data_IF_160773593704
#
_entry.id   IF_160773593704
#
_cell.length_a   1.000
_cell.length_b   1.000
_cell.length_c   1.000
_cell.angle_alpha   90.00
_cell.angle_beta   90.00
_cell.angle_gamma   90.00
#
_symmetry.space_group_name_H-M   'P 1'
#
loop_
_entity.id
_entity.type
_entity.pdbx_description
1 polymer ?
#
# COMPACT_ATOMS: atom_id res chain seq x y z
N UNK A 1 34.28 -28.87 -38.86
CA UNK A 1 33.05 -27.98 -38.00
C UNK A 1 31.92 -28.56 -37.49
N UNK A 2 31.42 -29.55 -37.73
CA UNK A 2 30.23 -29.73 -37.18
C UNK A 2 31.12 -30.41 -35.61
N UNK A 3 31.92 -31.14 -35.16
CA UNK A 3 32.09 -31.36 -33.45
C UNK A 3 32.52 -30.61 -32.63
N UNK A 4 33.00 -29.44 -33.57
CA UNK A 4 33.27 -27.48 -33.00
C UNK A 4 32.10 -27.48 -32.37
N UNK A 5 30.98 -27.08 -33.60
CA UNK A 5 29.62 -26.78 -33.10
C UNK A 5 28.86 -27.56 -31.93
N UNK A 6 29.02 -28.99 -31.85
CA UNK A 6 28.38 -29.92 -30.61
C UNK A 6 29.20 -29.64 -29.45
N UNK A 7 30.98 -29.47 -29.59
CA UNK A 7 31.15 -28.77 -28.34
C UNK A 7 30.96 -27.51 -27.69
N UNK A 8 30.87 -26.63 -28.42
CA UNK A 8 30.40 -25.19 -28.18
C UNK A 8 28.77 -25.44 -27.56
N UNK A 9 28.07 -26.25 -28.12
CA UNK A 9 26.75 -26.00 -27.95
C UNK A 9 26.90 -26.65 -26.36
N UNK A 10 27.33 -27.95 -25.79
CA UNK A 10 27.70 -28.77 -24.71
C UNK A 10 27.90 -27.40 -23.55
N UNK A 11 29.21 -27.00 -24.15
CA UNK A 11 30.11 -25.48 -23.50
C UNK A 11 28.82 -24.60 -22.88
N UNK A 12 27.69 -23.72 -23.98
CA UNK A 12 27.12 -23.17 -23.69
C UNK A 12 25.42 -23.94 -22.93
N UNK A 13 25.50 -25.03 -22.66
CA UNK A 13 24.59 -25.94 -22.31
C UNK A 13 24.97 -25.69 -20.39
N UNK A 14 25.96 -26.14 -20.34
CA UNK A 14 26.85 -26.41 -19.12
C UNK A 14 27.02 -25.13 -18.21
N UNK A 15 27.23 -23.64 -18.96
CA UNK A 15 27.51 -22.35 -18.55
C UNK A 15 25.96 -22.28 -18.05
N UNK A 16 25.13 -22.17 -18.85
CA UNK A 16 23.74 -22.06 -18.71
C UNK A 16 23.14 -22.67 -17.53
N UNK A 17 23.20 -23.97 -17.32
CA UNK A 17 22.85 -24.55 -16.06
C UNK A 17 23.64 -24.33 -14.79
N UNK A 18 25.33 -23.45 -14.64
CA UNK A 18 25.95 -23.48 -13.43
C UNK A 18 24.91 -22.27 -13.59
N UNK A 19 24.68 -21.17 -14.24
CA UNK A 19 24.22 -19.73 -14.40
C UNK A 19 22.63 -20.02 -13.44
N UNK A 20 22.27 -21.17 -13.68
CA UNK A 20 20.62 -20.99 -13.37
C UNK A 20 20.46 -21.87 -11.94
N UNK A 21 21.93 -22.63 -12.16
CA UNK A 21 21.66 -22.83 -10.90
C UNK A 21 22.35 -21.88 -9.40
N UNK A 22 23.05 -21.05 -9.66
CA UNK A 22 23.94 -19.65 -8.95
C UNK A 22 22.84 -18.98 -8.94
N UNK A 23 21.96 -18.23 -9.89
CA UNK A 23 20.94 -17.62 -9.53
C UNK A 23 19.67 -18.49 -8.91
N UNK A 24 19.11 -19.72 -8.81
CA UNK A 24 18.35 -20.02 -7.74
C UNK A 24 18.75 -20.05 -6.72
N UNK A 25 19.98 -20.61 -6.39
CA UNK A 25 20.87 -20.03 -4.82
C UNK A 25 20.26 -18.48 -4.50
N UNK A 26 21.10 -18.04 -5.15
CA UNK A 26 21.05 -16.15 -5.05
C UNK A 26 19.22 -16.01 -4.64
N UNK A 27 18.63 -16.49 -5.14
CA UNK A 27 17.16 -15.53 -5.20
C UNK A 27 16.24 -16.07 -3.88
N UNK A 28 17.42 -17.51 -3.46
CA UNK A 28 16.67 -17.96 -2.14
C UNK A 28 17.21 -17.75 -1.00
N UNK A 29 18.63 -17.78 -1.02
CA UNK A 29 19.69 -17.32 0.16
C UNK A 29 19.31 -15.97 0.71
N UNK A 30 18.90 -15.89 2.03
CA UNK A 30 18.36 -15.04 2.97
C UNK A 30 20.42 -14.43 3.25
N UNK A 31 20.48 -13.63 3.39
CA UNK A 31 21.67 -12.62 3.56
C UNK A 31 21.96 -13.04 5.03
N UNK A 32 23.00 -12.40 5.69
CA UNK A 32 23.50 -12.73 7.47
C UNK A 32 22.38 -11.40 7.65
N UNK A 33 22.96 -10.36 7.36
CA UNK A 33 22.38 -8.71 7.42
C UNK A 33 21.35 -8.90 7.23
N UNK A 34 20.41 -9.43 6.32
CA UNK A 34 18.82 -9.39 5.99
C UNK A 34 18.19 -10.21 7.50
N UNK A 35 18.88 -11.43 7.83
CA UNK A 35 18.52 -12.42 9.04
C UNK A 35 18.37 -11.47 9.96
N UNK A 36 19.55 -10.70 10.47
CA UNK A 36 20.40 -9.93 11.71
C UNK A 36 18.84 -8.76 11.89
N UNK A 37 18.10 -8.52 10.92
CA UNK A 37 17.15 -7.59 11.08
C UNK A 37 15.93 -8.34 11.96
N UNK A 38 15.48 -9.40 11.80
CA UNK A 38 14.55 -10.15 12.69
C UNK A 38 15.44 -11.25 13.79
N UNK A 39 14.76 -11.10 14.61
CA UNK A 39 15.64 -11.58 16.30
C UNK A 39 15.31 -13.34 16.24
N UNK A 40 14.14 -13.60 15.60
CA UNK A 40 13.69 -14.85 15.11
C UNK A 40 12.34 -15.10 14.37
N UNK A 41 11.61 -16.00 14.16
CA UNK A 41 10.50 -16.44 13.57
C UNK A 41 9.66 -16.05 14.02
N UNK A 42 7.94 -15.92 13.69
CA UNK A 42 6.20 -16.13 14.62
C UNK A 42 6.72 -17.47 14.70
N UNK A 43 6.50 -18.12 16.06
CA UNK A 43 5.90 -19.41 16.66
C UNK A 43 4.90 -19.23 16.36
N UNK A 44 4.30 -21.06 16.43
CA UNK A 44 2.65 -20.81 16.57
C UNK A 44 1.54 -20.16 17.58
N UNK A 45 2.49 -20.27 18.77
CA UNK A 45 1.76 -19.97 19.87
C UNK A 45 1.49 -18.82 19.61
N UNK A 46 2.77 -17.58 19.25
CA UNK A 46 2.96 -16.11 19.93
C UNK A 46 1.49 -16.09 18.27
N UNK A 47 1.38 -16.56 17.49
CA UNK A 47 0.38 -16.02 16.05
C UNK A 47 -0.95 -16.57 16.67
N UNK A 48 -1.46 -17.92 17.80
CA UNK A 48 -2.63 -17.84 18.06
C UNK A 48 -2.84 -17.21 19.23
N UNK A 49 -2.07 -16.43 20.33
CA UNK A 49 -2.24 -15.91 21.62
C UNK A 49 -2.56 -14.22 21.08
N UNK A 50 -1.51 -14.19 19.75
CA UNK A 50 -2.07 -12.73 19.73
C UNK A 50 -3.59 -12.42 18.52
N UNK A 51 -3.81 -13.24 17.43
CA UNK A 51 -5.04 -13.85 17.36
C UNK A 51 -6.52 -13.74 18.61
N UNK A 52 -6.26 -14.38 19.21
CA UNK A 52 -7.21 -14.11 20.68
C UNK A 52 -7.49 -13.35 21.35
N UNK A 53 -6.04 -12.54 21.08
CA UNK A 53 -5.94 -11.22 21.87
C UNK A 53 -6.85 -10.12 20.86
N UNK A 54 -6.29 -10.23 19.76
CA UNK A 54 -7.51 -9.38 18.69
C UNK A 54 -8.86 -9.33 18.61
N UNK A 55 -9.10 -10.78 18.86
CA UNK A 55 -10.59 -11.48 18.24
C UNK A 55 -11.36 -10.62 20.20
N UNK A 56 -10.66 -10.49 21.10
CA UNK A 56 -11.07 -10.18 22.19
C UNK A 56 -11.22 -8.48 22.56
N UNK A 57 -9.81 -8.06 21.85
CA UNK A 57 -9.70 -6.42 21.94
C UNK A 57 -9.25 -6.44 20.84
N UNK A 58 -10.15 -5.69 19.67
CA UNK A 58 -9.60 -5.14 18.13
C UNK A 58 -8.54 -4.20 18.61
N UNK A 59 -7.74 -3.99 17.49
CA UNK A 59 -7.04 -2.65 17.65
C UNK A 59 -7.44 -1.44 17.75
N UNK A 60 -7.49 -0.62 18.73
CA UNK A 60 -7.63 0.58 19.03
C UNK A 60 -7.11 1.72 18.17
N UNK A 61 -7.28 2.55 16.90
CA UNK A 61 -6.33 3.48 16.42
C UNK A 61 -6.64 4.92 17.30
N UNK A 62 -7.84 4.95 17.86
CA UNK A 62 -8.15 6.44 17.65
C UNK A 62 -7.08 6.66 19.14
N UNK A 63 -6.95 6.22 19.95
CA UNK A 63 -5.96 6.87 21.25
C UNK A 63 -4.78 6.79 20.38
N UNK A 64 -4.34 7.07 18.83
CA UNK A 64 -3.03 7.16 18.63
C UNK A 64 -3.38 8.67 17.77
N UNK A 65 -4.73 9.16 17.36
CA UNK A 65 -5.25 10.17 16.58
C UNK A 65 -5.09 11.12 16.86
N UNK A 66 -4.36 12.76 16.59
CA UNK A 66 -4.06 13.49 16.88
C UNK A 66 -5.47 14.22 17.16
N UNK A 67 -5.31 15.26 18.02
CA UNK A 67 -6.74 16.66 17.99
C UNK A 67 -7.33 16.70 16.73
N UNK A 68 -8.85 16.94 16.94
CA UNK A 68 -9.75 17.25 16.02
C UNK A 68 -9.12 19.09 15.80
N UNK A 69 -9.15 18.99 14.76
CA UNK A 69 -8.92 20.15 13.42
C UNK A 69 -10.18 20.93 12.91
N UNK A 70 -10.36 22.12 13.07
CA UNK A 70 -11.82 22.91 12.39
C UNK A 70 -11.69 23.50 10.70
N UNK A 71 -11.71 22.25 10.22
CA UNK A 71 -10.95 22.16 8.52
C UNK A 71 -12.27 21.49 7.99
N UNK A 72 -11.94 21.55 6.47
CA UNK A 72 -12.69 21.19 6.02
C UNK A 72 -11.88 20.10 4.63
N UNK A 73 -11.77 18.84 4.10
CA UNK A 73 -11.15 17.65 3.88
C UNK A 73 -11.41 17.33 2.42
N UNK A 74 -10.48 17.63 1.55
CA UNK A 74 -10.67 16.84 0.15
C UNK A 74 -9.77 15.69 0.16
N UNK A 75 -10.20 14.20 0.38
CA UNK A 75 -9.34 12.93 -0.01
C UNK A 75 -9.33 12.49 -1.43
N UNK A 76 -8.46 12.89 -2.09
CA UNK A 76 -8.01 11.46 -3.08
C UNK A 76 -7.26 11.07 -2.97
N UNK A 77 -8.21 9.91 -3.54
CA UNK A 77 -8.36 8.83 -3.47
C UNK A 77 -8.64 7.97 -2.23
N UNK A 78 -9.81 8.84 -1.80
CA UNK A 78 -10.90 8.43 -0.83
C UNK A 78 -11.69 7.15 -0.74
N UNK A 79 -11.50 6.41 -1.53
CA UNK A 79 -12.63 5.18 -1.85
C UNK A 79 -11.64 3.96 -1.43
N UNK A 80 -10.01 4.12 -2.00
CA UNK A 80 -9.23 3.54 -1.62
C UNK A 80 -8.95 2.72 -0.46
N UNK A 81 -7.96 2.36 -0.11
CA UNK A 81 -6.82 1.65 1.18
C UNK A 81 -6.61 2.66 2.16
N UNK A 82 -5.72 3.68 1.46
CA UNK A 82 -5.12 4.38 2.64
C UNK A 82 -6.49 5.82 2.53
N UNK A 83 -6.85 6.14 1.76
CA UNK A 83 -7.55 7.58 1.65
C UNK A 83 -8.75 6.75 2.09
N UNK A 84 -9.17 5.48 2.48
CA UNK A 84 -10.46 5.60 2.90
C UNK A 84 -10.27 5.34 4.83
N UNK A 85 -9.12 4.24 4.92
CA UNK A 85 -8.82 5.08 6.45
C UNK A 85 -8.42 6.54 6.78
N UNK A 86 -8.22 7.37 5.81
CA UNK A 86 -7.78 8.85 6.47
C UNK A 86 -9.42 9.23 6.52
N UNK A 87 -10.57 9.04 5.83
CA UNK A 87 -11.69 8.98 6.11
C UNK A 87 -12.32 8.56 7.21
N UNK A 88 -11.80 7.07 7.55
CA UNK A 88 -12.76 6.76 9.09
C UNK A 88 -12.14 7.42 10.09
N UNK A 89 -10.42 7.81 10.04
CA UNK A 89 -10.26 8.59 11.30
C UNK A 89 -10.16 9.89 11.45
N UNK A 90 -10.51 10.31 9.86
CA UNK A 90 -10.92 11.72 10.41
C UNK A 90 -12.33 11.44 11.29
N UNK A 91 -13.27 11.13 10.64
CA UNK A 91 -14.35 11.16 11.26
C UNK A 91 -14.28 10.47 12.91
N UNK A 92 -13.63 9.24 12.78
CA UNK A 92 -13.37 8.74 14.49
C UNK A 92 -12.54 9.77 15.55
N UNK A 93 -11.95 10.94 14.89
CA UNK A 93 -11.46 12.07 15.38
C UNK A 93 -12.32 13.21 15.77
N UNK A 94 -13.60 12.92 15.49
CA UNK A 94 -14.48 13.82 15.88
C UNK A 94 -14.95 14.80 14.03
N UNK A 95 -14.33 14.63 13.42
CA UNK A 95 -15.03 15.44 12.32
C UNK A 95 -16.21 15.07 11.77
N UNK A 96 -17.02 16.01 11.16
CA UNK A 96 -18.52 16.04 10.72
C UNK A 96 -18.28 15.40 9.24
N UNK A 97 -19.30 14.82 8.37
CA UNK A 97 -19.03 14.05 7.45
C UNK A 97 -19.50 15.19 6.58
N UNK A 98 -19.78 16.80 6.62
CA UNK A 98 -20.33 17.44 5.90
C UNK A 98 -18.71 18.12 5.26
N UNK A 99 -17.92 18.46 6.51
CA UNK A 99 -16.39 18.76 6.28
C UNK A 99 -15.62 18.03 5.48
N UNK A 100 -15.95 16.80 5.01
CA UNK A 100 -15.33 15.67 4.07
C UNK A 100 -15.77 15.40 2.71
N UNK A 101 -15.13 15.73 1.76
CA UNK A 101 -14.87 14.98 0.41
C UNK A 101 -14.32 13.76 -0.21
N UNK A 102 -14.65 12.82 -0.74
CA UNK A 102 -14.01 11.76 -1.05
C UNK A 102 -14.25 12.29 -2.70
N UNK A 103 -12.65 12.10 -3.27
CA UNK A 103 -12.02 12.52 -4.45
C UNK A 103 -12.26 11.56 -5.21
N UNK A 104 -12.59 10.55 -6.23
CA UNK A 104 -11.70 8.95 -6.19
C UNK A 104 -12.85 8.51 -7.89
N UNK A 105 -12.11 7.58 -8.77
CA UNK A 105 -11.93 7.73 -9.56
C UNK A 105 -13.37 6.53 -9.96
N UNK A 106 -13.37 5.85 -8.93
CA UNK A 106 -14.44 5.03 -8.41
C UNK A 106 -15.12 5.77 -7.05
N UNK A 107 -16.67 4.76 -7.02
CA UNK A 107 -17.40 5.34 -5.91
C UNK A 107 -16.89 4.78 -4.70
N UNK A 108 -17.09 5.03 -3.18
CA UNK A 108 -17.03 4.14 -2.37
C UNK A 108 -17.68 2.36 -2.67
N UNK A 109 -16.44 1.57 -2.26
CA UNK A 109 -17.20 0.32 -2.17
C UNK A 109 -16.40 -0.39 -0.90
N UNK A 110 -15.82 0.08 -0.45
CA UNK A 110 -15.61 -0.97 1.22
C UNK A 110 -16.96 -0.54 2.01
N UNK A 111 -17.06 -1.76 3.01
CA UNK A 111 -18.32 -2.17 2.82
C UNK A 111 -18.68 -0.41 4.63
N UNK A 112 -17.38 -0.17 5.29
CA UNK A 112 -16.56 0.38 6.27
C UNK A 112 -16.99 2.25 5.70
N UNK A 113 -17.49 2.13 4.84
CA UNK A 113 -17.48 3.59 3.97
C UNK A 113 -19.11 3.36 3.62
N UNK A 114 -19.54 2.68 3.64
CA UNK A 114 -21.04 2.94 2.83
C UNK A 114 -22.36 2.94 4.13
N UNK A 115 -21.79 2.68 5.69
CA UNK A 115 -22.55 2.98 6.73
C UNK A 115 -22.22 4.07 7.90
N UNK A 116 -23.16 4.26 8.42
CA UNK A 116 -22.80 5.32 9.54
C UNK A 116 -22.78 6.99 8.86
N UNK A 117 -21.88 7.33 9.61
CA UNK A 117 -21.19 8.81 9.42
C UNK A 117 -20.75 8.68 8.29
N UNK A 118 -19.89 7.57 7.58
CA UNK A 118 -18.79 7.59 6.41
C UNK A 118 -19.72 7.51 4.97
N UNK A 119 -21.03 7.19 5.17
CA UNK A 119 -22.01 7.23 4.04
C UNK A 119 -22.44 8.54 3.86
N UNK A 120 -22.41 9.31 4.83
CA UNK A 120 -22.82 10.70 4.69
C UNK A 120 -21.94 11.97 4.27
N UNK A 121 -20.50 11.61 4.06
CA UNK A 121 -19.73 12.35 3.07
C UNK A 121 -20.11 12.62 1.89
N UNK A 122 -19.43 13.91 1.22
CA UNK A 122 -19.76 14.06 0.07
C UNK A 122 -18.49 12.97 -0.82
N UNK A 123 -19.30 12.76 -2.00
CA UNK A 123 -18.36 11.88 -2.93
C UNK A 123 -18.19 12.54 -3.99
N UNK A 124 -17.37 12.58 -5.17
CA UNK A 124 -17.11 13.49 -6.10
C UNK A 124 -16.51 12.27 -7.58
N UNK A 125 -16.81 11.61 -7.77
CA UNK A 125 -16.28 10.78 -9.04
C UNK A 125 -15.40 11.39 -9.90
N UNK A 126 -14.08 11.03 -9.84
CA UNK A 126 -13.21 12.31 -10.60
C UNK A 126 -12.12 11.25 -11.46
N UNK A 127 -11.24 11.84 -12.50
CA UNK A 127 -10.67 11.25 -13.32
C UNK A 127 -9.38 12.49 -12.69
N UNK A 128 -8.27 12.12 -11.87
CA UNK A 128 -7.24 12.52 -11.81
C UNK A 128 -6.23 13.01 -13.00
N UNK A 129 -6.28 12.57 -13.67
CA UNK A 129 -5.77 12.45 -15.04
C UNK A 129 -6.17 13.82 -15.71
N UNK A 130 -7.78 14.18 -15.66
CA UNK A 130 -8.44 15.28 -16.99
C UNK A 130 -8.61 16.11 -16.04
N UNK A 131 -7.75 17.52 -15.70
CA UNK A 131 -7.77 18.55 -15.15
C UNK A 131 -9.08 19.35 -14.89
N UNK A 132 -10.29 19.15 -15.61
CA UNK A 132 -11.52 19.76 -15.43
C UNK A 132 -12.69 18.73 -14.80
N UNK A 133 -12.24 17.84 -14.52
CA UNK A 133 -12.88 16.54 -13.68
C UNK A 133 -11.76 17.18 -12.27
N UNK A 134 -10.94 17.33 -12.23
CA UNK A 134 -10.24 17.71 -10.72
C UNK A 134 -11.05 19.19 -10.44
N UNK A 135 -10.83 20.21 -11.35
CA UNK A 135 -11.54 21.57 -10.98
C UNK A 135 -13.02 21.55 -10.99
N UNK A 136 -13.85 20.28 -11.16
CA UNK A 136 -15.52 20.40 -11.18
C UNK A 136 -15.34 19.83 -9.47
N UNK A 137 -14.17 18.82 -9.06
CA UNK A 137 -14.76 18.15 -7.94
C UNK A 137 -14.10 19.42 -6.52
N UNK A 138 -13.19 20.54 -7.22
CA UNK A 138 -12.27 20.96 -6.25
C UNK A 138 -13.61 22.48 -5.95
N UNK A 139 -13.77 22.61 -6.96
CA UNK A 139 -14.75 24.01 -7.01
C UNK A 139 -16.35 23.87 -6.40
N UNK A 140 -16.59 22.36 -5.90
CA UNK A 140 -18.03 22.12 -5.87
C UNK A 140 -18.23 22.77 -4.49
N UNK A 141 -19.37 23.43 -4.09
CA UNK A 141 -19.91 24.29 -3.41
C UNK A 141 -19.72 23.15 -1.95
N UNK A 142 -19.30 24.00 -0.72
CA UNK A 142 -19.42 23.61 0.49
C UNK A 142 -20.73 23.53 1.15
N UNK A 143 -21.39 23.02 1.99
CA UNK A 143 -22.16 23.10 2.99
C UNK A 143 -22.14 24.50 3.88
N UNK A 144 -23.08 25.47 4.08
CA UNK A 144 -22.66 26.45 4.81
C UNK A 144 -22.17 26.80 6.16
N UNK A 145 -22.01 25.92 6.94
CA UNK A 145 -21.44 25.32 8.29
C UNK A 145 -19.90 24.96 8.28
N UNK A 146 -19.48 24.81 6.94
CA UNK A 146 -17.92 24.86 6.57
C UNK A 146 -17.41 25.01 6.10
N UNK A 147 -17.87 25.77 5.00
CA UNK A 147 -17.29 26.70 3.94
C UNK A 147 -15.95 27.62 4.38
N UNK A 148 -16.49 28.11 5.46
CA UNK A 148 -15.40 29.14 6.17
C UNK A 148 -14.38 28.69 6.62
N UNK A 149 -14.06 27.14 6.76
CA UNK A 149 -12.96 26.63 7.45
C UNK A 149 -11.93 26.28 6.50
N UNK A 150 -10.76 26.53 7.16
CA UNK A 150 -9.56 26.12 6.67
C UNK A 150 -9.21 24.30 5.59
N UNK A 151 -8.75 24.05 4.56
CA UNK A 151 -8.77 23.34 3.43
C UNK A 151 -7.33 22.48 3.60
N UNK A 152 -7.69 21.61 4.16
CA UNK A 152 -6.71 20.39 3.77
C UNK A 152 -6.85 19.06 2.75
N UNK A 153 -6.18 18.94 1.89
CA UNK A 153 -5.92 18.20 1.01
C UNK A 153 -4.70 16.94 1.52
N UNK A 154 -5.41 15.56 1.33
CA UNK A 154 -4.81 14.35 1.16
C UNK A 154 -4.96 14.02 0.02
N UNK A 155 -3.72 13.67 -0.80
CA UNK A 155 -3.42 12.90 -2.03
C UNK A 155 -3.15 11.44 -1.60
N UNK A 156 -4.13 10.16 -2.31
CA UNK A 156 -3.30 9.15 -2.14
C UNK A 156 -3.75 8.40 -3.35
N UNK A 157 -4.45 9.04 -4.23
CA UNK A 157 -4.80 8.31 -5.81
C UNK A 157 -3.03 8.07 -6.47
N UNK A 158 -3.53 6.93 -6.95
CA UNK A 158 -1.78 6.70 -7.37
C UNK A 158 -2.61 5.43 -8.97
N UNK A 159 -2.06 5.03 -9.51
CA UNK A 159 -2.38 3.86 -10.33
C UNK A 159 -0.81 2.30 -9.93
N UNK A 160 -1.16 1.65 -9.61
CA UNK A 160 -0.03 0.71 -9.00
C UNK A 160 0.71 -0.15 -9.78
N UNK A 161 1.63 0.09 -10.76
CA UNK A 161 2.24 -1.07 -11.94
C UNK A 161 3.56 -1.55 -11.65
N UNK A 162 4.39 -1.98 -10.66
CA UNK A 162 5.21 -2.67 -10.29
C UNK A 162 5.99 -3.71 -11.25
N UNK A 163 5.03 -4.08 -11.90
CA UNK A 163 6.43 -4.83 -12.67
C UNK A 163 6.66 -4.64 -14.13
N UNK A 164 6.10 -3.26 -14.38
CA UNK A 164 6.26 -2.46 -15.76
C UNK A 164 7.22 -1.65 -15.48
N UNK A 165 8.54 -2.26 -16.24
CA UNK A 165 9.96 -1.10 -16.38
C UNK A 165 10.12 -0.87 -17.70
N UNK A 166 9.59 -1.11 -18.79
CA UNK A 166 9.57 -0.86 -20.10
C UNK A 166 9.27 0.82 -20.26
N UNK A 167 10.05 1.55 -21.00
CA UNK A 167 9.80 2.71 -21.29
C UNK A 167 8.05 2.97 -22.16
N UNK A 168 8.12 2.30 -23.07
CA UNK A 168 7.19 1.63 -23.87
C UNK A 168 5.29 1.52 -23.15
N UNK A 169 5.37 1.33 -21.70
CA UNK A 169 4.11 1.61 -20.70
C UNK A 169 4.24 2.76 -20.06
N UNK A 170 5.49 3.94 -20.08
CA UNK A 170 5.32 4.65 -18.95
C UNK A 170 4.26 5.45 -18.72
N UNK A 171 3.32 5.86 -19.98
CA UNK A 171 2.12 6.58 -19.90
C UNK A 171 1.00 6.07 -19.46
N UNK A 172 1.00 5.14 -19.39
CA UNK A 172 -0.07 4.47 -18.13
C UNK A 172 0.13 4.63 -16.86
N UNK A 173 1.08 4.91 -16.45
CA UNK A 173 1.76 5.12 -14.92
C UNK A 173 1.74 6.51 -14.71
N UNK A 174 2.18 7.68 -15.90
CA UNK A 174 2.65 8.87 -15.67
C UNK A 174 1.43 9.42 -15.72
N UNK A 175 0.60 9.36 -16.61
CA UNK A 175 -0.94 10.45 -16.84
C UNK A 175 -1.45 10.13 -15.42
N UNK A 176 -1.30 9.30 -14.63
CA UNK A 176 -2.14 9.19 -13.28
C UNK A 176 -1.24 9.61 -12.23
N UNK A 177 0.34 9.15 -12.22
CA UNK A 177 0.72 9.44 -10.53
C UNK A 177 1.30 10.96 -10.98
N UNK A 178 1.79 11.35 -11.66
CA UNK A 178 2.87 12.68 -12.14
C UNK A 178 1.68 13.75 -12.48
N UNK A 179 1.32 13.18 -13.89
CA UNK A 179 0.10 14.14 -14.39
C UNK A 179 -0.89 14.65 -13.60
N UNK A 180 -1.82 13.60 -12.68
CA UNK A 180 -2.98 13.60 -12.45
C UNK A 180 -2.31 14.12 -11.15
N UNK A 181 -1.01 13.91 -10.44
CA UNK A 181 -0.61 14.35 -9.12
C UNK A 181 -0.52 16.09 -9.51
N UNK A 182 -0.04 16.56 -10.18
CA UNK A 182 0.30 17.73 -10.73
C UNK A 182 -1.15 18.63 -11.14
N UNK A 183 -1.99 18.08 -11.25
CA UNK A 183 -3.43 18.65 -11.30
C UNK A 183 -4.23 18.83 -10.23
N UNK A 184 -4.19 17.71 -9.70
CA UNK A 184 -4.65 17.96 -8.12
C UNK A 184 -4.04 18.77 -7.19
N UNK A 185 -2.62 19.37 -7.35
CA UNK A 185 -1.81 20.13 -6.56
C UNK A 185 -1.97 21.37 -7.16
N UNK A 186 -2.06 21.63 -8.09
CA UNK A 186 -3.11 23.05 -8.78
C UNK A 186 -4.29 23.08 -8.46
N UNK A 187 -5.09 22.54 -8.45
CA UNK A 187 -6.50 22.51 -7.98
C UNK A 187 -6.51 22.76 -6.20
N UNK A 188 -5.95 22.13 -5.73
CA UNK A 188 -5.59 22.45 -4.12
C UNK A 188 -5.25 23.76 -3.66
N UNK A 189 -3.97 24.32 -4.61
CA UNK A 189 -3.75 25.36 -4.26
C UNK A 189 -4.81 26.66 -4.69
N UNK A 190 -5.70 26.53 -5.79
CA UNK A 190 -6.73 27.33 -6.56
C UNK A 190 -7.50 27.64 -5.39
N UNK A 191 -8.40 26.25 -5.11
CA UNK A 191 -9.41 26.20 -4.23
C UNK A 191 -8.87 26.87 -2.81
N UNK A 192 -7.62 27.43 -2.36
CA UNK A 192 -7.17 27.95 -1.65
C UNK A 192 -7.01 27.04 0.02
N UNK A 193 -6.44 25.90 -0.17
CA UNK A 193 -6.12 25.09 0.38
C UNK A 193 -4.36 25.38 1.32
N UNK A 194 -4.35 25.37 2.57
CA UNK A 194 -3.13 25.65 2.93
C UNK A 194 -2.28 24.33 3.21
N UNK A 195 -2.77 23.68 3.51
CA UNK A 195 -2.16 22.20 3.81
C UNK A 195 -2.56 20.98 2.68
N UNK A 196 -1.29 20.35 2.11
CA UNK A 196 -1.34 19.00 1.26
C UNK A 196 -0.34 18.33 1.50
N UNK A 197 -0.76 16.68 2.10
CA UNK A 197 -0.26 15.59 2.18
C UNK A 197 -0.50 14.83 1.30
N UNK A 198 0.51 13.97 0.74
CA UNK A 198 0.49 12.80 0.28
C UNK A 198 1.30 11.72 0.29
N UNK A 199 0.53 10.74 -0.26
CA UNK A 199 1.43 9.60 -0.38
C UNK A 199 2.14 9.16 -1.32
N UNK A 200 3.47 8.78 -0.70
CA UNK A 200 4.79 8.58 -1.77
C UNK A 200 4.26 6.92 -1.64
N UNK A 201 6.12 6.26 -1.90
CA UNK A 201 6.25 5.47 -1.54
C UNK A 201 7.82 5.03 -1.35
N UNK A 202 8.08 3.94 -0.13
CA UNK A 202 9.23 3.45 0.16
C UNK A 202 10.22 3.12 -1.18
N UNK A 203 9.27 2.34 -2.46
CA UNK A 203 10.23 1.87 -3.42
C UNK A 203 10.94 2.76 -4.33
N UNK A 204 10.41 4.68 -4.18
CA UNK A 204 11.32 5.43 -4.26
C UNK A 204 12.73 5.71 -4.03
N UNK A 205 12.81 5.01 -2.59
CA UNK A 205 14.28 4.87 -2.40
C UNK A 205 14.12 3.49 -2.26
N UNK A 206 14.53 2.70 -3.05
CA UNK A 206 14.58 0.60 -2.30
C UNK A 206 16.03 0.01 -2.82
N UNK A 207 16.31 -0.04 -1.27
CA UNK A 207 17.75 -0.08 -0.80
C UNK A 207 17.23 -1.18 -0.02
N UNK A 208 18.40 -2.01 0.62
CA UNK A 208 18.01 -2.88 1.45
C UNK A 208 17.94 -2.24 2.91
N UNK A 209 18.46 -1.30 3.13
CA UNK A 209 17.82 -0.07 4.21
C UNK A 209 17.24 0.88 3.35
N UNK A 210 15.52 1.23 3.62
CA UNK A 210 15.06 2.30 2.89
C UNK A 210 14.63 3.17 4.12
N UNK A 211 14.85 5.09 3.70
CA UNK A 211 14.80 6.10 4.30
C UNK A 211 14.48 7.02 3.44
N UNK A 212 14.84 8.16 3.95
CA UNK A 212 14.20 9.59 3.20
C UNK A 212 15.76 10.17 2.62
N UNK A 213 16.45 9.64 2.98
CA UNK A 213 18.42 10.65 3.15
C UNK A 213 18.29 10.63 1.28
N UNK A 214 17.59 10.01 0.14
CA UNK A 214 17.46 9.76 -1.17
C UNK A 214 17.16 11.38 -1.57
N UNK A 215 16.17 11.65 -0.39
CA UNK A 215 15.82 12.95 -1.12
C UNK A 215 16.24 14.56 -1.63
N UNK A 216 17.80 14.72 -0.52
CA UNK A 216 18.08 15.56 -0.48
C UNK A 216 19.07 15.75 -1.65
N UNK A 217 19.30 14.48 -2.62
CA UNK A 217 19.97 14.07 -3.46
C UNK A 217 19.04 14.37 -4.92
N UNK A 218 19.51 14.88 -6.14
CA UNK A 218 19.09 14.83 -7.78
C UNK A 218 17.87 13.60 -7.89
N UNK A 219 17.44 13.96 -8.54
CA UNK A 219 16.20 12.65 -8.77
C UNK A 219 17.54 11.68 -9.83
N UNK A 220 16.83 10.07 -9.69
CA UNK A 220 17.83 9.22 -10.16
C UNK A 220 17.63 9.10 -11.93
N UNK A 221 18.12 9.26 -12.71
CA UNK A 221 17.42 8.54 -14.08
C UNK A 221 16.79 7.30 -13.75
N UNK A 222 15.51 6.80 -14.91
CA UNK A 222 15.02 6.33 -14.96
C UNK A 222 15.31 4.55 -14.62
N UNK A 223 16.46 4.27 -15.17
CA UNK A 223 17.18 2.98 -15.37
C UNK A 223 17.57 2.89 -14.22
N UNK A 224 17.66 3.56 -12.49
CA UNK A 224 18.01 3.28 -11.81
C UNK A 224 16.84 3.00 -10.73
N UNK A 225 15.67 2.63 -11.24
CA UNK A 225 14.63 2.68 -10.60
C UNK A 225 14.21 1.05 -10.96
N UNK A 226 13.63 0.22 -10.53
CA UNK A 226 12.80 -1.02 -10.83
C UNK A 226 11.88 -1.27 -11.71
N UNK A 227 11.08 -0.04 -11.64
CA UNK A 227 9.99 -0.15 -12.63
C UNK A 227 9.55 1.53 -12.94
N UNK A 228 8.76 1.74 -13.70
CA UNK A 228 7.89 3.10 -14.03
C UNK A 228 7.45 3.31 -12.27
N UNK A 229 6.42 2.68 -12.12
CA UNK A 229 5.90 3.01 -10.24
C UNK A 229 6.42 3.72 -9.61
N UNK A 230 8.17 3.23 -9.22
CA UNK A 230 8.43 3.48 -8.64
C UNK A 230 9.17 4.97 -9.60
N UNK A 231 9.62 4.88 -10.28
CA UNK A 231 10.03 6.28 -11.08
C UNK A 231 8.80 7.78 -10.83
N UNK A 232 8.13 7.13 -11.37
CA UNK A 232 6.44 8.06 -11.66
C UNK A 232 6.22 8.24 -9.82
N UNK A 233 6.04 7.24 -8.94
CA UNK A 233 6.37 8.33 -7.27
C UNK A 233 7.37 9.09 -7.20
N UNK A 234 8.25 9.37 -7.28
CA UNK A 234 9.74 9.59 -6.93
C UNK A 234 9.40 10.99 -7.71
N UNK A 235 9.08 10.94 -9.22
CA UNK A 235 8.74 12.31 -9.63
C UNK A 235 7.75 13.49 -9.25
N UNK A 236 6.63 12.32 -8.53
CA UNK A 236 5.12 12.91 -8.06
C UNK A 236 5.84 13.79 -6.73
N UNK A 237 6.59 12.76 -6.03
CA UNK A 237 7.43 13.65 -4.75
C UNK A 237 7.68 14.59 -4.92
N UNK A 238 9.01 14.94 -5.57
CA UNK A 238 9.28 15.76 -5.98
C UNK A 238 8.58 17.21 -6.38
N UNK A 239 7.63 17.21 -7.05
CA UNK A 239 6.55 18.12 -7.28
C UNK A 239 5.80 18.37 -6.25
N UNK A 240 5.16 17.80 -5.40
CA UNK A 240 4.81 18.01 -3.96
C UNK A 240 5.67 18.66 -2.82
N UNK A 241 6.78 18.18 -2.34
CA UNK A 241 7.37 18.94 -1.95
C UNK A 241 8.35 19.65 -2.02
N UNK A 242 8.18 20.46 -3.75
CA UNK A 242 8.51 21.63 -4.15
C UNK A 242 7.85 22.57 -4.12
N UNK A 243 6.46 22.58 -4.09
CA UNK A 243 5.21 23.03 -4.16
C UNK A 243 5.49 23.72 -2.39
N UNK A 244 5.76 23.42 -1.61
CA UNK A 244 6.10 24.11 0.04
C UNK A 244 6.40 25.75 -0.30
N UNK A 245 5.21 26.01 0.53
CA UNK A 245 5.02 27.43 0.50
C UNK A 245 4.85 28.20 2.07
N UNK A 246 4.78 29.46 2.60
CA UNK A 246 4.54 29.70 3.99
C UNK A 246 3.23 29.48 3.84
N UNK A 247 2.04 29.84 3.09
CA UNK A 247 0.58 29.70 2.83
C UNK A 247 -0.15 28.29 2.15
N UNK A 248 0.67 27.54 1.70
CA UNK A 248 0.59 26.68 0.75
C UNK A 248 1.70 25.36 1.29
N UNK A 249 1.52 24.39 2.62
CA UNK A 249 2.21 24.00 3.69
C UNK A 249 1.93 22.47 3.09
N UNK A 250 3.00 21.67 2.46
CA UNK A 250 3.08 20.09 1.74
C UNK A 250 3.90 19.30 2.83
N UNK A 251 3.06 17.99 2.70
CA UNK A 251 4.41 16.51 3.25
C UNK A 251 4.29 15.13 2.28
N UNK A 252 4.89 14.71 2.35
CA UNK A 252 4.84 13.74 1.84
C UNK A 252 4.96 12.78 2.86
N UNK A 253 4.03 11.31 2.55
CA UNK A 253 4.40 9.97 3.28
C UNK A 253 4.70 8.70 2.56
N UNK A 254 6.01 8.64 3.24
CA UNK A 254 6.28 7.41 2.21
C UNK A 254 6.06 5.93 3.07
N UNK A 255 4.55 5.20 2.50
CA UNK A 255 4.50 3.88 3.42
C UNK A 255 5.90 2.82 3.42
N UNK A 256 5.96 2.04 4.36
CA UNK A 256 6.70 0.75 4.02
C UNK A 256 6.27 -0.14 2.69
N UNK A 257 7.26 -0.89 2.27
CA UNK A 257 7.39 -2.17 1.42
C UNK A 257 6.48 -3.13 2.15
N UNK A 258 5.31 -3.99 2.14
CA UNK A 258 4.44 -2.75 0.98
C UNK A 258 3.11 -2.59 2.52
N UNK A 259 1.75 -2.09 1.49
CA UNK A 259 0.61 -1.87 2.63
C UNK A 259 -0.49 -3.18 2.21
N UNK A 260 -1.14 -2.89 4.14
CA UNK A 260 -2.06 -3.99 3.95
C UNK A 260 -2.82 -3.57 4.66
N UNK A 261 -4.45 -3.97 4.81
CA UNK A 261 -5.23 -4.05 5.70
C UNK A 261 -7.03 -4.09 4.99
N UNK A 262 -6.65 -3.99 3.54
CA UNK A 262 -8.34 -4.24 3.23
C UNK A 262 -8.24 -5.99 2.32
N UNK A 263 -9.11 -6.83 2.19
CA UNK A 263 -9.55 -7.95 1.62
C UNK A 263 -8.43 -8.06 0.50
N UNK A 264 -8.60 -6.71 -0.31
CA UNK A 264 -8.19 -6.56 -2.23
C UNK A 264 -6.67 -6.10 -2.17
N UNK A 265 -6.16 -5.76 -0.65
CA UNK A 265 -4.54 -5.27 -1.07
C UNK A 265 -4.14 -6.17 -1.72
N UNK A 266 -2.30 -5.85 -1.98
CA UNK A 266 -1.74 -6.67 -2.78
C UNK A 266 -0.64 -7.60 -1.78
N UNK A 267 -0.82 -7.64 -0.91
CA UNK A 267 -0.11 -8.35 0.36
C UNK A 267 -0.79 -9.51 1.06
N UNK A 268 -1.53 -9.41 1.70
CA UNK A 268 -2.30 -10.43 2.50
C UNK A 268 -3.72 -10.79 1.63
N UNK A 269 -4.32 -9.76 0.96
CA UNK A 269 -5.42 -9.86 -0.35
C UNK A 269 -5.47 -11.47 -0.94
N UNK A 270 -4.30 -11.67 -1.95
CA UNK A 270 -4.14 -12.73 -2.50
C UNK A 270 -4.04 -13.87 -2.03
N UNK A 271 -3.52 -14.05 -0.70
CA UNK A 271 -3.34 -15.58 0.32
C UNK A 271 -5.21 -15.79 0.86
N UNK A 272 -5.31 -14.76 1.42
CA UNK A 272 -6.71 -14.65 1.87
C UNK A 272 -7.68 -14.88 1.12
N UNK A 273 -8.23 -14.53 -0.20
CA UNK A 273 -9.16 -14.66 -0.71
C UNK A 273 -9.34 -16.03 -1.15
N UNK A 274 -8.41 -16.92 -1.60
CA UNK A 274 -8.74 -17.70 -1.88
C UNK A 274 -8.53 -19.09 -1.08
N UNK A 275 -9.02 -20.00 -1.53
CA UNK A 275 -8.10 -21.82 -0.48
C UNK A 275 -7.01 -21.86 -0.72
N UNK A 276 -6.53 -22.11 -2.19
CA UNK A 276 -4.98 -22.39 -2.39
C UNK A 276 -4.20 -21.08 -3.05
N UNK A 277 -3.21 -20.86 -2.23
CA UNK A 277 -2.28 -19.96 -2.75
C UNK A 277 -1.19 -20.28 -3.22
N UNK A 278 -0.48 -19.59 -4.07
CA UNK A 278 1.00 -19.90 -4.58
C UNK A 278 1.92 -18.58 -4.33
N UNK A 279 2.92 -18.80 -3.97
CA UNK A 279 4.01 -17.51 -3.52
C UNK A 279 5.67 -18.18 -4.26
N UNK A 280 6.30 -17.00 -4.76
CA UNK A 280 7.22 -17.65 -4.78
C UNK A 280 8.58 -16.91 -3.68
N UNK A 281 7.81 -15.82 -2.97
CA UNK A 281 8.67 -14.60 -1.91
C UNK A 281 8.46 -14.93 -0.23
N UNK A 282 8.32 -16.27 -0.41
CA UNK A 282 8.44 -16.95 1.38
C UNK A 282 9.46 -16.33 1.97
N UNK A 283 10.64 -16.59 1.30
CA UNK A 283 11.99 -16.43 2.10
C UNK A 283 12.38 -14.84 2.39
N UNK A 284 11.70 -14.07 1.22
CA UNK A 284 11.55 -12.46 1.60
C UNK A 284 11.27 -12.02 2.77
N UNK A 285 12.26 -11.06 3.40
CA UNK A 285 12.28 -10.33 4.97
C UNK A 285 12.09 -9.02 4.61
N UNK A 286 10.60 -7.98 5.51
CA UNK A 286 10.42 -6.97 4.78
C UNK A 286 9.43 -6.34 6.16
N UNK A 287 10.01 -5.14 6.57
CA UNK A 287 8.71 -4.46 6.82
C UNK A 287 7.20 -4.32 5.96
N UNK A 288 6.65 -4.24 6.26
CA UNK A 288 5.03 -4.37 6.40
C UNK A 288 4.07 -2.73 6.85
N UNK A 289 3.32 -2.09 6.38
CA UNK A 289 2.78 -1.04 7.25
C UNK A 289 0.74 -1.23 6.67
N UNK A 290 0.53 -1.12 8.17
CA UNK A 290 -1.11 -1.32 7.92
C UNK A 290 -1.38 -0.03 7.45
N UNK A 291 -2.56 0.43 6.42
CA UNK A 291 -3.02 1.05 5.91
C UNK A 291 -3.59 2.28 6.77
N UNK A 292 -4.05 1.69 8.01
CA UNK A 292 -4.32 2.63 8.98
C UNK A 292 -3.09 3.31 10.06
N UNK A 293 -2.21 3.02 9.83
CA UNK A 293 -0.92 3.21 10.37
C UNK A 293 0.16 4.38 8.76
N UNK A 294 -0.42 4.13 8.11
CA UNK A 294 0.02 5.45 6.71
C UNK A 294 -1.01 6.01 6.38
N UNK A 295 -2.03 6.08 7.45
CA UNK A 295 -3.55 7.12 7.48
C UNK A 295 -3.05 8.29 8.40
N UNK A 296 -2.43 7.53 10.01
CA UNK A 296 -1.79 8.36 10.79
C UNK A 296 -0.86 8.73 10.81
N UNK A 297 0.06 8.57 9.76
CA UNK A 297 0.69 9.40 9.86
C UNK A 297 0.58 10.97 8.89
N UNK A 298 -0.48 10.43 7.53
CA UNK A 298 -1.07 11.43 7.24
C UNK A 298 -1.67 12.45 8.28
N UNK A 299 -2.21 12.09 8.96
CA UNK A 299 -3.34 13.14 10.32
C UNK A 299 -1.76 13.78 10.99
N UNK A 300 -0.96 12.67 11.38
CA UNK A 300 0.05 13.64 12.17
C UNK A 300 0.25 14.78 11.61
N UNK A 301 1.08 14.42 10.09
CA UNK A 301 1.57 15.48 8.84
C UNK A 301 0.81 16.34 8.85
N UNK A 302 -0.69 16.24 9.24
CA UNK A 302 -1.20 17.83 9.08
C UNK A 302 -1.49 18.26 10.23
N UNK A 303 -1.21 17.33 11.38
CA UNK A 303 -1.12 18.36 12.32
C UNK A 303 -0.30 19.27 12.61
N UNK A 304 1.10 18.47 12.14
CA UNK A 304 2.01 19.56 12.17
C UNK A 304 2.48 20.66 11.10
N UNK A 305 1.69 20.60 10.17
CA UNK A 305 1.56 21.45 9.20
C UNK A 305 0.43 22.48 9.34
N UNK A 306 -0.46 22.43 9.88
CA UNK A 306 -1.44 23.13 10.15
C UNK A 306 -1.16 23.91 11.64
N UNK A 307 -0.18 23.83 12.34
CA UNK A 307 0.87 24.06 13.42
C UNK A 307 0.52 25.87 12.95
N UNK A 308 1.24 26.72 14.47
CA UNK A 308 1.43 27.71 14.12
C UNK A 308 2.45 28.65 13.43
N UNK A 309 3.55 27.46 13.66
CA UNK A 309 4.60 28.15 12.66
C UNK A 309 4.82 27.00 12.06
N UNK A 310 6.01 27.04 10.35
CA UNK A 310 6.04 26.20 9.83
C UNK A 310 7.01 25.44 10.07
N UNK A 311 6.91 23.78 10.56
CA UNK A 311 7.81 22.79 10.79
C UNK A 311 8.45 22.52 10.11
N UNK A 312 10.01 21.96 10.87
CA UNK A 312 11.43 21.57 10.55
C UNK A 312 11.05 20.97 8.78
N UNK A 313 9.70 19.65 8.99
CA UNK A 313 9.51 18.82 7.96
C UNK A 313 8.51 19.35 7.28
N UNK A 314 7.92 20.30 6.87
CA UNK A 314 7.62 21.33 5.56
C UNK A 314 8.23 20.88 4.46
N UNK A 315 7.66 20.80 3.51
CA UNK A 315 8.24 20.44 2.09
C UNK A 315 8.87 19.08 2.28
N UNK A 316 8.83 17.80 3.13
CA UNK A 316 9.78 16.53 2.94
C UNK A 316 8.73 15.31 3.04
N UNK A 317 9.65 14.56 2.30
CA UNK A 317 9.00 13.12 2.64
C UNK A 317 9.67 12.36 4.23
N UNK A 318 8.36 11.45 4.53
CA UNK A 318 8.96 10.78 5.83
C UNK A 318 8.21 9.77 5.53
N UNK A 319 9.17 8.58 6.05
CA UNK A 319 8.66 6.88 5.75
C UNK A 319 8.42 6.66 7.17
N UNK A 320 7.11 5.77 6.58
CA UNK A 320 6.27 5.22 8.27
C UNK A 320 5.57 3.69 8.43
N UNK A 321 6.18 2.90 8.80
CA UNK A 321 6.01 1.55 8.88
C UNK A 321 5.42 0.80 10.24
N UNK A 322 4.91 -0.35 10.05
CA UNK A 322 4.69 -0.91 11.62
C UNK A 322 5.58 -0.72 12.50
N UNK A 323 4.82 -0.94 13.90
CA UNK A 323 6.36 -1.22 14.99
C UNK A 323 6.61 -2.64 15.02
N UNK A 324 7.80 -2.82 15.32
CA UNK A 324 8.34 -4.12 15.54
C UNK A 324 9.81 -4.14 14.23
N UNK A 325 10.18 -5.55 14.41
CA UNK A 325 11.30 -5.84 13.20
C UNK A 325 10.72 -5.88 11.93
N UNK A 326 11.19 -6.26 10.92
CA UNK A 326 10.60 -6.85 9.60
C UNK A 326 10.40 -8.64 9.95
N UNK A 327 9.54 -8.68 8.83
CA UNK A 327 8.37 -10.26 9.02
C UNK A 327 8.97 -10.66 7.90
N UNK A 328 8.93 -12.02 7.82
CA UNK A 328 9.02 -13.10 6.64
C UNK A 328 7.81 -12.61 6.21
N UNK A 329 8.05 -13.29 4.87
CA UNK A 329 6.20 -13.61 4.15
C UNK A 329 5.80 -14.59 4.76
N UNK A 330 6.99 -15.83 4.82
CA UNK A 330 6.62 -17.04 5.23
C UNK A 330 5.74 -17.11 6.52
N UNK A 331 6.30 -16.47 7.98
CA UNK A 331 5.42 -15.49 9.16
C UNK A 331 3.97 -15.49 8.46
N UNK A 332 3.71 -14.41 7.33
CA UNK A 332 2.29 -14.36 7.46
C UNK A 332 1.45 -15.33 7.08
N UNK A 333 1.97 -16.64 6.26
CA UNK A 333 1.70 -17.81 4.92
C UNK A 333 1.09 -18.79 6.56
N UNK A 334 2.36 -18.92 7.51
CA UNK A 334 1.97 -19.91 8.32
C UNK A 334 0.60 -19.01 9.28
N UNK A 335 0.49 -17.87 9.74
CA UNK A 335 -0.50 -17.37 10.44
C UNK A 335 -2.17 -17.29 10.05
N UNK A 336 -1.41 -17.59 8.37
CA UNK A 336 -3.18 -17.70 7.34
C UNK A 336 -3.36 -19.00 7.28
N UNK A 337 -2.54 -19.99 7.13
CA UNK A 337 -2.71 -21.30 7.45
C UNK A 337 -2.89 -22.01 8.91
N UNK A 338 -2.78 -20.85 10.13
CA UNK A 338 -3.30 -21.50 11.15
C UNK A 338 -4.22 -21.14 11.52
N UNK A 339 -4.80 -19.86 11.43
CA UNK A 339 -5.66 -18.92 11.62
C UNK A 339 -7.21 -18.92 10.90
N UNK A 340 -6.93 -19.06 9.56
CA UNK A 340 -8.03 -18.78 8.70
C UNK A 340 -9.21 -20.24 8.64
N UNK A 341 -10.41 -19.76 8.58
CA UNK A 341 -11.57 -21.07 8.72
C UNK A 341 -12.48 -20.90 7.41
N UNK A 342 -12.12 -21.58 6.48
CA UNK A 342 -11.85 -22.45 6.52
C UNK A 342 -10.01 -22.36 5.97
N UNK A 343 -9.64 -22.91 6.33
CA UNK A 343 -8.17 -23.50 6.09
C UNK A 343 -7.44 -23.06 4.87
N UNK A 344 -6.54 -21.67 4.85
CA UNK A 344 -5.58 -21.74 3.18
C UNK A 344 -4.64 -22.61 2.99
N UNK A 345 -4.25 -22.78 2.26
CA UNK A 345 -2.96 -23.63 1.96
C UNK A 345 -1.97 -22.79 1.02
N UNK A 346 -0.99 -22.86 1.47
CA UNK A 346 0.05 -22.13 0.42
C UNK A 346 1.09 -22.66 0.08
N UNK A 347 0.98 -22.98 -1.33
CA UNK A 347 1.98 -23.75 -2.00
C UNK A 347 3.13 -22.59 -1.73
N UNK A 348 4.49 -22.97 -1.76
CA UNK A 348 5.47 -22.05 -2.30
C UNK A 348 6.55 -22.83 -3.62
N UNK A 349 6.34 -21.56 -4.42
CA UNK A 349 6.78 -22.27 -5.86
C UNK A 349 8.16 -21.71 -6.40
N UNK A 350 8.61 -22.61 -7.41
CA UNK A 350 9.84 -22.11 -7.41
C UNK A 350 10.21 -20.65 -7.98
N UNK A 351 11.18 -19.79 -7.14
CA UNK A 351 11.33 -18.49 -7.41
C UNK A 351 11.97 -18.28 -8.97
N UNK A 352 12.99 -18.87 -9.42
CA UNK A 352 13.94 -18.92 -10.57
C UNK A 352 12.60 -19.49 -11.75
N UNK A 353 11.79 -20.39 -11.55
CA UNK A 353 10.82 -20.97 -12.55
C UNK A 353 9.71 -19.53 -12.80
N UNK A 354 8.97 -19.24 -11.91
CA UNK A 354 8.22 -17.71 -11.89
C UNK A 354 8.80 -16.60 -12.35
N UNK A 355 10.57 -16.15 -12.25
CA UNK A 355 11.29 -15.08 -12.77
C UNK A 355 11.67 -15.48 -14.33
N UNK A 356 11.37 -17.12 -14.63
CA UNK A 356 11.65 -16.97 -16.14
C UNK A 356 10.45 -17.11 -17.04
N UNK A 357 9.39 -17.12 -16.16
CA UNK A 357 7.90 -16.65 -16.65
C UNK A 357 7.45 -15.64 -16.68
N UNK A 358 8.14 -14.58 -15.85
CA UNK A 358 7.89 -13.12 -15.72
C UNK A 358 8.45 -12.41 -17.02
N UNK A 359 9.87 -13.13 -17.29
CA UNK A 359 10.28 -12.94 -18.87
C UNK A 359 9.72 -12.99 -19.94
N UNK A 360 8.66 -14.16 -19.90
CA UNK A 360 7.94 -14.38 -20.98
C UNK A 360 6.72 -13.34 -21.07
N UNK A 361 6.03 -13.02 -20.00
CA UNK A 361 4.95 -11.93 -19.87
C UNK A 361 5.40 -10.72 -19.97
N UNK A 362 6.49 -9.73 -19.81
CA UNK A 362 7.34 -9.03 -20.06
C UNK A 362 7.20 -8.66 -21.51
N UNK A 363 8.43 -10.19 -22.36
CA UNK A 363 8.79 -10.17 -23.69
C UNK A 363 7.23 -10.04 -23.97
N UNK A 364 6.11 -10.79 -24.35
CA UNK A 364 4.96 -10.86 -24.35
C UNK A 364 4.10 -9.58 -24.56
N UNK A 365 4.42 -8.71 -23.45
CA UNK A 365 3.42 -7.20 -23.80
C UNK A 365 4.66 -5.87 -24.37
N UNK A 366 6.09 -6.56 -24.36
CA UNK A 366 6.63 -5.38 -25.37
C UNK A 366 6.63 -6.05 -26.93
N UNK A 367 6.30 -7.46 -27.06
CA UNK A 367 5.67 -7.67 -28.02
C UNK A 367 4.52 -6.71 -28.89
N UNK A 368 3.32 -7.29 -28.14
CA UNK A 368 2.05 -6.71 -28.26
C UNK A 368 2.01 -5.17 -29.01
N UNK A 369 3.27 -4.10 -27.61
CA UNK A 369 2.86 -2.67 -27.56
C UNK A 369 4.03 -2.11 -29.08
N UNK A 370 5.21 -3.24 -29.56
CA UNK A 370 5.87 -2.96 -30.69
C UNK A 370 5.37 -3.40 -31.73
N UNK A 371 4.04 -4.42 -31.96
CA UNK A 371 3.36 -4.85 -33.59
C UNK A 371 1.97 -4.78 -33.44
N UNK A 372 1.66 -3.69 -32.97
CA UNK A 372 0.11 -3.44 -33.05
C UNK A 372 -1.17 -4.19 -33.92
N UNK A 373 -0.48 -4.86 -34.99
CA UNK A 373 -1.17 -6.03 -35.57
C UNK A 373 -1.47 -6.88 -35.02
N UNK A 374 -0.73 -7.10 -34.01
CA UNK A 374 -1.69 -8.27 -33.25
C UNK A 374 -2.33 -7.90 -32.47
N UNK A 375 -2.48 -7.02 -31.32
CA UNK A 375 -3.94 -7.20 -30.73
C UNK A 375 -4.58 -6.39 -32.03
N UNK A 376 -5.27 -5.66 -32.73
CA UNK A 376 -5.88 -5.82 -34.10
C UNK A 376 -6.39 -7.46 -34.20
N UNK A 377 -5.50 -8.42 -34.28
CA UNK A 377 -5.80 -9.93 -34.46
C UNK A 377 -6.77 -10.37 -33.22
N UNK A 378 -6.88 -9.51 -32.71
CA UNK A 378 -7.62 -9.92 -30.76
C UNK A 378 -6.73 -10.53 -29.76
N UNK A 379 -5.34 -10.22 -29.80
CA UNK A 379 -4.34 -11.20 -28.83
C UNK A 379 -4.27 -9.96 -28.00
N UNK A 380 -4.08 -9.49 -26.59
CA UNK A 380 -4.42 -9.50 -25.44
C UNK A 380 -2.97 -9.40 -24.51
N UNK A 381 -2.46 -8.32 -23.69
CA UNK A 381 -1.92 -8.42 -22.27
C UNK A 381 -2.75 -9.92 -21.29
N UNK A 382 -1.83 -10.49 -20.83
CA UNK A 382 -2.51 -11.10 -19.26
C UNK A 382 -3.77 -10.29 -18.61
N UNK A 383 -4.41 -10.88 -18.42
CA UNK A 383 -5.37 -10.11 -17.25
C UNK A 383 -5.64 -10.74 -15.97
N UNK A 384 -5.78 -10.02 -14.86
CA UNK A 384 -5.51 -10.32 -13.56
C UNK A 384 -4.56 -10.27 -12.84
N UNK A 385 -4.07 -10.83 -11.52
CA UNK A 385 -2.53 -11.33 -11.29
C UNK A 385 -1.59 -11.27 -12.15
N UNK A 386 -1.98 -12.17 -13.38
CA UNK A 386 -0.51 -12.46 -13.75
C UNK A 386 0.16 -11.41 -14.98
N UNK A 387 -0.81 -10.18 -15.16
CA UNK A 387 0.14 -9.38 -15.39
C UNK A 387 1.43 -8.69 -14.73
N UNK A 388 0.92 -9.03 -13.46
CA UNK A 388 1.67 -8.31 -12.39
C UNK A 388 3.35 -8.93 -12.48
N UNK A 389 3.31 -10.17 -12.88
CA UNK A 389 4.19 -11.13 -13.04
C UNK A 389 5.31 -10.74 -13.79
N UNK A 390 6.11 -9.31 -14.00
CA UNK A 390 7.11 -9.12 -14.77
C UNK A 390 8.38 -9.17 -13.80
N UNK A 391 9.85 -9.10 -14.58
CA UNK A 391 10.96 -8.99 -13.89
C UNK A 391 11.47 -8.89 -12.41
N UNK A 392 10.40 -6.69 -12.78
CA UNK A 392 11.06 -6.14 -11.97
C UNK A 392 9.93 -6.13 -10.59
N UNK A 393 8.88 -7.43 -10.94
CA UNK A 393 8.54 -7.24 -8.83
C UNK A 393 9.36 -8.41 -8.65
N UNK A 394 10.24 -8.71 -8.09
CA UNK A 394 11.60 -8.95 -7.71
C UNK A 394 11.91 -8.18 -6.57
N UNK A 395 12.58 -7.03 -7.26
CA UNK A 395 12.69 -5.78 -6.72
C UNK A 395 11.87 -5.15 -5.39
N UNK A 396 11.01 -5.26 -5.07
CA UNK A 396 9.81 -4.82 -4.54
C UNK A 396 9.68 -6.06 -3.47
N UNK A 397 10.05 -7.77 -3.97
CA UNK A 397 10.22 -8.75 -2.97
C UNK A 397 11.08 -9.30 -2.57
N UNK A 398 12.35 -8.26 -2.56
CA UNK A 398 13.75 -8.36 -1.91
C UNK A 398 13.77 -8.14 -0.77
N UNK A 399 14.83 -8.33 0.04
CA UNK A 399 14.87 -7.82 1.53
C UNK A 399 15.34 -6.44 1.99
N UNK A 400 14.10 -5.87 2.45
CA UNK A 400 14.11 -4.43 2.47
C UNK A 400 13.94 -4.10 4.38
N UNK A 401 14.74 -3.52 4.80
CA UNK A 401 14.39 -2.89 5.81
C UNK A 401 14.04 -1.35 5.66
N UNK A 402 13.00 -0.91 6.48
CA UNK A 402 12.39 0.60 6.54
C UNK A 402 12.74 0.46 7.76
N UNK A 403 13.54 2.37 7.42
CA UNK A 403 13.71 2.76 8.53
C UNK A 403 13.16 4.09 8.72
N UNK A 404 12.26 4.06 9.74
CA UNK A 404 11.15 5.14 10.04
C UNK A 404 11.44 6.40 11.10
N UNK A 405 12.48 6.13 11.99
CA UNK A 405 13.30 7.10 12.51
C UNK A 405 13.42 8.37 12.52
N UNK A 406 13.23 9.28 11.28
CA UNK A 406 12.99 10.26 11.10
C UNK A 406 11.51 11.21 11.45
N UNK A 407 10.49 9.89 10.91
CA UNK A 407 8.93 10.17 11.11
C UNK A 407 9.08 10.21 12.89
N UNK A 408 9.32 9.43 13.76
CA UNK A 408 9.74 9.24 15.01
C UNK A 408 10.18 10.21 15.71
N UNK A 409 10.88 11.08 15.33
CA UNK A 409 11.11 12.44 15.97
C UNK A 409 10.17 13.13 16.46
N UNK A 410 10.05 14.01 17.23
CA UNK A 410 9.48 15.54 17.25
C UNK A 410 9.32 16.08 15.78
N UNK A 411 8.32 16.90 16.36
CA UNK A 411 7.68 18.35 15.22
C UNK A 411 8.74 19.08 15.15
N UNK A 412 9.52 19.49 16.34
CA UNK A 412 10.60 20.63 16.56
C UNK A 412 12.26 19.47 16.01
N UNK A 413 12.14 18.57 16.07
CA UNK A 413 12.93 18.03 15.72
C UNK A 413 12.72 17.35 14.20
N UNK A 414 11.68 17.74 13.43
CA UNK A 414 11.57 17.75 12.29
C UNK A 414 10.92 16.39 11.53
N UNK A 415 10.65 15.49 12.59
CA UNK A 415 9.19 14.67 12.62
C UNK A 415 7.93 14.66 12.51
N UNK A 416 7.50 13.56 12.85
CA UNK A 416 5.60 13.56 13.35
C UNK A 416 5.50 13.61 14.69
N UNK A 417 6.29 12.69 15.53
CA UNK A 417 6.04 12.04 16.72
C UNK A 417 5.50 10.68 16.43
N UNK A 418 5.34 10.51 15.15
CA UNK A 418 5.06 9.01 14.87
C UNK A 418 5.35 7.76 15.56
N UNK A 419 3.79 7.09 16.12
CA UNK A 419 4.68 5.82 16.59
C UNK A 419 3.31 4.73 16.31
N UNK A 420 3.63 3.66 15.69
CA UNK A 420 2.58 2.97 14.66
C UNK A 420 2.17 2.48 15.87
N UNK A 421 0.68 2.51 15.78
CA UNK A 421 -0.36 2.23 16.41
C UNK A 421 -0.36 0.44 17.07
N UNK A 422 0.26 -0.39 15.53
CA UNK A 422 0.20 -1.70 15.93
C UNK A 422 1.35 -2.51 15.11
N UNK A 423 1.64 -3.56 15.89
CA UNK A 423 3.02 -4.47 15.01
C UNK A 423 2.15 -5.12 13.78
N UNK A 424 2.80 -5.63 12.66
CA UNK A 424 2.31 -6.49 11.64
C UNK A 424 1.75 -7.77 11.97
N UNK A 425 2.06 -8.35 13.04
CA UNK A 425 1.58 -9.94 13.90
C UNK A 425 0.04 -9.43 14.02
N UNK A 426 -0.27 -8.31 14.93
CA UNK A 426 -1.51 -7.93 15.43
C UNK A 426 -2.66 -7.35 14.28
N UNK A 427 -1.34 -6.69 12.98
CA UNK A 427 -2.17 -6.54 11.68
C UNK A 427 -2.67 -7.30 10.97
N UNK A 428 -1.91 -8.09 10.41
CA UNK A 428 -2.47 -9.77 9.76
C UNK A 428 -3.43 -10.14 10.70
N UNK A 429 -3.17 -10.59 12.15
CA UNK A 429 -4.27 -11.44 12.70
C UNK A 429 -5.68 -10.52 12.98
N UNK A 430 -6.12 -9.45 12.45
CA UNK A 430 -7.11 -8.64 12.79
C UNK A 430 -7.76 -8.32 11.30
N UNK A 431 -7.03 -8.90 10.32
CA UNK A 431 -7.14 -8.85 8.69
C UNK A 431 -7.68 -10.18 8.88
N UNK A 432 -7.16 -11.05 9.29
CA UNK A 432 -7.69 -12.50 9.44
C UNK A 432 -9.12 -13.02 10.22
N UNK A 433 -9.26 -12.17 11.03
CA UNK A 433 -10.34 -11.90 12.07
C UNK A 433 -10.97 -11.63 10.63
N UNK A 434 -11.31 -10.42 10.36
CA UNK A 434 -12.11 -9.77 9.77
C UNK A 434 -12.73 -10.58 8.57
N UNK A 435 -11.59 -11.41 7.73
CA UNK A 435 -11.84 -12.11 6.93
C UNK A 435 -13.01 -13.61 7.67
N UNK A 436 -12.60 -14.13 8.63
CA UNK A 436 -13.56 -15.47 9.24
C UNK A 436 -14.46 -14.91 9.69
N UNK A 437 -14.86 -13.79 10.11
CA UNK A 437 -16.39 -13.05 10.74
C UNK A 437 -17.07 -12.95 8.78
N UNK A 438 -16.74 -12.12 7.87
CA UNK A 438 -17.09 -12.07 6.56
C UNK A 438 -17.71 -13.17 6.47
N UNK A 439 -16.98 -14.19 6.16
CA UNK A 439 -17.46 -15.70 5.89
C UNK A 439 -18.26 -16.56 6.11
N UNK A 440 -18.32 -16.11 7.90
CA UNK A 440 -19.62 -17.03 8.28
C UNK A 440 -20.97 -16.27 8.54
N UNK A 441 -20.95 -14.85 8.18
CA UNK A 441 -22.05 -13.81 7.51
C UNK A 441 -22.47 -14.06 6.53
N UNK A 442 -21.28 -14.76 5.12
CA UNK A 442 -22.24 -15.28 3.93
C UNK A 442 -22.79 -16.62 4.34
N UNK A 443 -22.07 -17.24 4.96
CA UNK A 443 -23.00 -18.77 5.14
C UNK A 443 -23.97 -18.70 5.81
N UNK A 444 -24.53 -17.75 6.66
CA UNK A 444 -25.95 -17.63 7.28
C UNK A 444 -26.93 -17.04 6.14
N UNK A 445 -26.16 -15.84 5.41
CA UNK A 445 -26.85 -15.61 4.66
C UNK A 445 -27.34 -16.57 3.47
N UNK A 446 -26.68 -17.63 3.06
CA UNK A 446 -26.44 -18.78 1.77
C UNK A 446 -27.62 -20.34 2.59
N UNK A 447 -27.99 -19.91 3.85
CA UNK A 447 -28.68 -21.44 4.76
C UNK A 447 -27.87 -22.54 4.61
N UNK A 448 -26.78 -22.66 4.84
CA UNK A 448 -26.16 -23.24 5.37
C UNK A 448 -25.18 -23.77 6.68
N UNK A 449 -25.94 -23.62 7.67
CA UNK A 449 -25.78 -23.22 8.80
C UNK A 449 -25.45 -24.53 9.66
N UNK A 450 -25.22 -25.25 9.60
CA UNK A 450 -24.90 -26.35 10.67
C UNK A 450 -23.66 -26.08 11.94
N UNK A 451 -22.65 -25.53 11.49
CA UNK A 451 -21.58 -24.90 12.28
C UNK A 451 -21.28 -23.68 12.97
N UNK A 452 -22.40 -22.99 11.98
CA UNK A 452 -21.79 -21.39 12.71
C UNK A 452 -22.43 -20.71 14.38
N UNK A 453 -22.63 -21.46 14.94
CA UNK A 453 -23.25 -21.38 16.10
C UNK A 453 -22.08 -21.02 17.17
N UNK A 454 -21.60 -21.59 17.57
CA UNK A 454 -20.09 -21.65 18.66
C UNK A 454 -19.12 -20.31 18.44
N UNK A 455 -19.45 -19.35 17.27
CA UNK A 455 -18.60 -18.15 17.05
C UNK A 455 -19.57 -16.87 17.67
N UNK A 456 -20.15 -17.42 17.36
CA UNK A 456 -21.74 -16.41 18.00
C UNK A 456 -22.29 -16.36 19.17
N UNK A 457 -22.49 -17.47 19.83
CA UNK A 457 -22.20 -17.95 21.43
C UNK A 457 -21.43 -17.13 22.30
N UNK A 458 -20.56 -16.88 21.97
CA UNK A 458 -19.70 -16.55 22.69
C UNK A 458 -20.07 -14.59 22.35
N UNK A 459 -20.54 -14.07 21.48
CA UNK A 459 -20.67 -12.30 21.52
C UNK A 459 -22.52 -12.24 22.45
N UNK A 460 -23.23 -13.11 21.90
CA UNK A 460 -23.98 -13.21 22.26
C UNK A 460 -24.32 -13.28 24.30
N UNK A 461 -23.79 -13.86 24.42
CA UNK A 461 -23.29 -14.15 25.91
C UNK A 461 -22.77 -13.05 26.37
N UNK A 462 -21.90 -11.51 25.74
CA UNK A 462 -21.68 -10.69 26.41
C UNK A 462 -22.37 -9.16 26.41
N UNK A 463 -23.06 -9.31 25.11
CA UNK A 463 -24.45 -8.16 24.80
C UNK A 463 -25.59 -8.17 26.02
N UNK A 464 -25.78 -9.55 26.38
CA UNK A 464 -26.93 -9.55 27.09
C UNK A 464 -26.58 -9.94 29.27
N UNK A 465 -25.49 -9.61 29.39
CA UNK A 465 -24.30 -9.84 30.52
C UNK A 465 -24.06 -8.31 31.01
N UNK A 466 -24.62 -7.11 30.20
CA UNK A 466 -23.63 -5.35 30.06
C UNK A 466 -25.22 -4.59 29.79
N UNK A 467 -26.28 -4.95 30.86
CA UNK A 467 -27.67 -4.30 30.43
C UNK A 467 -27.79 -3.75 31.93
#
# INVERSE_FOLDING_TARGET
MACNLALTAAIAVILLFLYLYKLKNAMTSIPEEARAWRPRPWTAEEIRETYETICRKPIDFTRHLPAKLERRYIVVGGSGLVGGDIVLQLLARGQSPSSIRIVDFSEPSRSDLLEGAAAKTDHVKTDIAEPSSVEAAFTKPWPSDVAGLPLTVFHTAATIRPGERSMLFWDRTARVNVDGTENVLAAAKDAGADVFVATSSSSVALRPVCDERDFDRPLRPHGEYFANYAYSKAIAERKVCTANSPGFRTGVIRPGNGIYGLPTDQICGPTLSEPKSASFSAHTIQNFVSGRNVSLGHLLFEAALAGPTVPKCAGRPLVVTDNGPPTQFADFFRAAELLTDPPVEVAVVSSLVMYLLAHVVEGWAILLARVPILTRLGLSEPKGPVRHLQPAIWTPSAFVMIDDTAARKSVEEGGLGYVGACTTMEGVCEQIRDRNRSQVGQSLKSGAGGVAKTILETDLLEEHVGA
#
